data_IF_850559954455
#
_entry.id   IF_850559954455
#
_cell.length_a   1.000
_cell.length_b   1.000
_cell.length_c   1.000
_cell.angle_alpha   90.00
_cell.angle_beta   90.00
_cell.angle_gamma   90.00
#
_symmetry.space_group_name_H-M   'P 1'
#
loop_
_entity.id
_entity.type
_entity.pdbx_description
1 polymer ?
#
# COMPACT_ATOMS: atom_id res chain seq x y z
N UNK A 1 -19.79 -16.38 -4.64
CA UNK A 1 -18.97 -15.93 -5.48
C UNK A 1 -17.84 -15.10 -4.62
N UNK A 2 -16.40 -15.48 -4.57
CA UNK A 2 -15.45 -14.91 -3.33
C UNK A 2 -15.46 -13.56 -3.93
N UNK A 3 -15.71 -12.61 -3.24
CA UNK A 3 -15.24 -11.13 -3.99
C UNK A 3 -13.70 -10.59 -3.51
N UNK A 4 -13.34 -10.52 -4.63
CA UNK A 4 -11.67 -10.19 -4.78
C UNK A 4 -11.70 -8.90 -4.38
N UNK A 5 -11.30 -8.87 -2.65
CA UNK A 5 -11.17 -7.03 -2.25
C UNK A 5 -9.89 -6.75 -2.60
N UNK A 6 -9.69 -5.91 -3.90
CA UNK A 6 -8.68 -5.58 -4.25
C UNK A 6 -8.44 -4.08 -3.36
N UNK A 7 -7.44 -4.49 -2.51
CA UNK A 7 -6.60 -3.64 -1.08
C UNK A 7 -5.58 -3.10 -1.94
N UNK A 8 -6.29 -1.57 -1.61
CA UNK A 8 -5.21 -0.56 -2.48
C UNK A 8 -4.91 -0.24 -1.04
N UNK A 9 -3.48 -0.59 -1.17
CA UNK A 9 -1.84 -0.07 -0.72
C UNK A 9 -1.11 1.19 -0.77
N UNK A 10 -0.11 1.81 0.23
CA UNK A 10 0.32 3.02 -0.40
C UNK A 10 1.77 2.94 0.53
N UNK A 11 2.71 2.65 -0.81
CA UNK A 11 4.16 1.92 -0.87
C UNK A 11 4.64 3.41 -0.49
N UNK A 12 5.54 3.77 0.65
CA UNK A 12 6.62 5.14 0.77
C UNK A 12 7.65 4.51 -0.01
N UNK A 13 7.86 5.48 -1.27
CA UNK A 13 9.39 5.18 -2.09
C UNK A 13 10.45 5.59 -1.18
N UNK A 14 10.53 6.05 -0.09
CA UNK A 14 11.93 6.72 0.35
C UNK A 14 12.50 5.45 1.67
N UNK A 15 11.46 4.88 2.18
CA UNK A 15 11.65 3.74 3.42
C UNK A 15 11.29 2.64 2.84
N UNK A 16 10.25 2.09 1.76
CA UNK A 16 10.15 0.65 1.26
C UNK A 16 8.58 0.59 2.17
N UNK A 17 8.30 1.53 3.19
CA UNK A 17 6.85 1.00 4.08
C UNK A 17 5.35 1.26 3.31
N UNK A 18 4.73 -0.23 3.73
CA UNK A 18 3.45 -0.01 3.07
C UNK A 18 2.20 0.36 3.80
N UNK A 19 1.82 0.99 3.46
CA UNK A 19 -0.03 1.46 3.98
C UNK A 19 -1.07 1.15 3.56
N UNK A 20 -2.34 1.18 4.19
CA UNK A 20 -3.48 0.66 4.06
C UNK A 20 -4.05 2.44 3.82
N UNK A 21 -3.55 3.37 4.01
CA UNK A 21 -3.84 4.88 3.80
C UNK A 21 -3.12 5.61 3.94
N UNK A 22 -3.59 6.54 2.73
CA UNK A 22 -3.12 7.97 1.95
C UNK A 22 -2.87 8.96 3.24
N UNK A 23 -1.91 8.97 3.87
CA UNK A 23 -1.92 10.19 4.44
C UNK A 23 -1.08 11.71 4.35
N UNK A 24 -0.74 11.57 3.32
CA UNK A 24 0.15 12.30 2.09
C UNK A 24 1.84 12.64 2.95
N UNK A 25 2.13 12.20 4.21
CA UNK A 25 3.01 12.19 5.27
C UNK A 25 3.47 10.43 4.97
N UNK A 26 4.23 10.05 4.78
CA UNK A 26 4.61 8.54 5.41
C UNK A 26 5.08 8.90 6.93
N UNK A 27 4.10 8.18 8.22
CA UNK A 27 4.68 7.94 8.99
C UNK A 27 6.02 7.33 9.18
N UNK A 28 6.61 6.83 9.22
CA UNK A 28 7.76 5.86 8.94
C UNK A 28 9.13 6.86 9.05
N UNK A 29 9.28 7.63 7.52
CA UNK A 29 9.99 8.29 7.49
C UNK A 29 9.95 9.93 7.60
N UNK A 30 8.23 9.84 7.62
CA UNK A 30 8.04 11.57 8.17
C UNK A 30 8.25 12.51 6.57
N UNK A 31 8.60 11.90 4.96
CA UNK A 31 8.36 12.01 4.09
C UNK A 31 7.11 12.92 3.73
N UNK A 32 6.67 13.82 2.88
CA UNK A 32 6.22 14.46 2.20
C UNK A 32 6.20 14.01 0.54
N UNK A 33 4.81 13.41 0.16
CA UNK A 33 4.91 13.32 -1.37
C UNK A 33 5.78 11.75 -1.69
N UNK A 34 6.52 11.31 -0.86
CA UNK A 34 6.73 9.36 -1.36
C UNK A 34 6.00 8.81 -1.13
N UNK A 35 4.37 8.55 -1.07
CA UNK A 35 3.26 7.62 -0.65
C UNK A 35 3.25 7.12 -2.24
N UNK A 36 3.22 6.29 -3.11
CA UNK A 36 2.77 5.61 -4.47
C UNK A 36 1.73 4.17 -3.81
N UNK A 37 0.55 4.68 -4.32
CA UNK A 37 -0.75 3.59 -4.77
C UNK A 37 -0.06 2.69 -5.11
N UNK A 38 -0.38 1.36 -4.67
CA UNK A 38 0.09 0.16 -5.14
C UNK A 38 -1.21 -0.71 -5.05
N UNK A 39 -2.05 -1.51 -5.93
CA UNK A 39 -2.96 -1.89 -6.27
C UNK A 39 -2.51 -3.66 -5.59
N UNK A 40 -2.77 -3.95 -4.24
CA UNK A 40 -2.60 -5.21 -3.86
C UNK A 40 -3.91 -6.08 -4.43
N UNK A 41 -3.37 -6.51 -5.58
CA UNK A 41 -4.75 -7.88 -6.15
C UNK A 41 -4.22 -9.15 -5.19
N UNK A 42 -4.50 -8.99 -4.22
CA UNK A 42 -4.68 -9.95 -3.40
C UNK A 42 -4.85 -11.82 -4.19
N UNK A 43 -3.43 -11.87 -5.11
CA UNK A 43 -3.56 -13.42 -5.60
C UNK A 43 -3.39 -13.98 -4.56
N UNK A 44 -4.27 -14.39 -3.75
CA UNK A 44 -3.99 -15.79 -2.66
C UNK A 44 -3.42 -16.77 -3.14
N UNK A 45 -1.91 -16.39 -2.82
CA UNK A 45 -0.87 -18.08 -3.14
C UNK A 45 -1.37 -18.55 -2.61
N UNK A 46 -2.40 -19.69 -3.14
CA UNK A 46 -2.74 -21.03 -2.89
C UNK A 46 -1.64 -21.74 -3.67
N UNK A 47 -1.04 -22.66 -3.08
CA UNK A 47 -0.15 -23.82 -2.73
C UNK A 47 -0.25 -24.34 -1.46
#
# INVERSE_FOLDING_TARGET
MARIKTKTAYLCSACGDDFPKWNGQCPSCKEWGTLSEFKISAKKNGR
#
